data_IF_252798161679
#
_entry.id   IF_252798161679
#
_cell.length_a   1.000
_cell.length_b   1.000
_cell.length_c   1.000
_cell.angle_alpha   90.00
_cell.angle_beta   90.00
_cell.angle_gamma   90.00
#
_symmetry.space_group_name_H-M   'P 1'
#
loop_
_entity.id
_entity.type
_entity.pdbx_description
1 polymer ?
#
# COMPACT_ATOMS: atom_id res chain seq x y z
N UNK A 1 -14.10 -45.56 31.99
CA UNK A 1 -13.75 -46.99 31.36
C UNK A 1 -12.95 -46.93 30.17
N UNK A 2 -11.33 -46.22 30.07
CA UNK A 2 -11.01 -47.10 30.13
C UNK A 2 -9.91 -48.14 29.12
N UNK A 3 -9.36 -47.71 28.26
CA UNK A 3 -8.04 -48.69 27.72
C UNK A 3 -8.59 -49.74 26.17
N UNK A 4 -7.68 -49.32 24.60
CA UNK A 4 -6.75 -50.48 24.46
C UNK A 4 -7.64 -51.25 23.16
N UNK A 5 -6.90 -51.17 22.06
CA UNK A 5 -6.21 -51.79 21.77
C UNK A 5 -6.58 -53.23 21.26
N UNK A 6 -6.36 -53.93 19.95
CA UNK A 6 -6.27 -54.99 19.38
C UNK A 6 -5.33 -55.36 18.43
N UNK A 7 -4.64 -56.32 18.96
CA UNK A 7 -3.49 -56.61 18.27
C UNK A 7 -3.44 -58.19 18.13
N UNK A 8 -3.59 -58.49 16.72
CA UNK A 8 -2.83 -60.14 15.80
C UNK A 8 -3.11 -61.58 16.45
N UNK A 9 -3.45 -62.15 15.11
CA UNK A 9 -3.06 -63.39 14.72
C UNK A 9 -3.98 -64.69 16.08
N UNK A 10 -4.15 -65.57 15.29
CA UNK A 10 -3.52 -66.88 14.19
C UNK A 10 -4.49 -67.50 13.78
N UNK A 11 -4.52 -68.14 12.60
CA UNK A 11 -4.17 -69.43 11.60
C UNK A 11 -5.14 -70.45 11.99
N UNK A 12 -5.72 -70.92 10.87
CA UNK A 12 -6.08 -72.21 10.38
C UNK A 12 -5.02 -72.85 9.22
N UNK A 13 -4.31 -73.64 9.28
CA UNK A 13 -3.88 -74.55 8.02
C UNK A 13 -4.76 -75.42 7.13
N UNK A 14 -4.44 -75.60 6.08
CA UNK A 14 -3.29 -76.45 5.38
C UNK A 14 -3.19 -76.62 4.02
N UNK A 15 -2.49 -77.05 3.12
CA UNK A 15 -1.72 -78.03 1.99
C UNK A 15 -2.58 -77.49 0.45
N UNK A 16 -1.62 -76.99 -0.32
CA UNK A 16 -0.88 -77.85 -1.13
C UNK A 16 -0.01 -77.09 -2.20
N UNK A 17 1.01 -77.05 -2.59
CA UNK A 17 1.97 -76.40 -3.58
C UNK A 17 2.21 -77.35 -4.91
N UNK A 18 2.79 -77.37 -6.15
CA UNK A 18 3.44 -75.73 -6.46
C UNK A 18 2.95 -75.19 -7.97
N UNK A 19 2.77 -74.59 -8.65
CA UNK A 19 3.33 -73.95 -9.86
C UNK A 19 3.29 -72.57 -10.01
N UNK A 20 4.38 -72.08 -10.85
CA UNK A 20 4.86 -71.50 -11.71
C UNK A 20 4.33 -69.67 -11.76
N UNK A 21 5.47 -69.33 -11.07
CA UNK A 21 5.94 -67.66 -10.99
C UNK A 21 5.46 -66.95 -12.77
N UNK A 22 4.98 -65.69 -12.73
CA UNK A 22 4.59 -64.91 -13.76
C UNK A 22 5.43 -63.70 -12.81
N UNK A 23 6.06 -63.17 -13.39
CA UNK A 23 6.71 -61.69 -13.15
C UNK A 23 5.99 -61.11 -12.65
N UNK A 24 5.94 -59.98 -11.63
CA UNK A 24 4.93 -59.18 -11.22
C UNK A 24 5.72 -57.84 -11.82
N UNK A 25 5.07 -56.71 -12.39
CA UNK A 25 6.42 -55.64 -12.96
C UNK A 25 6.00 -54.70 -12.20
N UNK A 26 7.01 -54.02 -11.24
CA UNK A 26 7.29 -53.28 -10.56
C UNK A 26 6.70 -51.82 -11.32
N UNK A 27 5.77 -51.35 -11.14
CA UNK A 27 5.42 -50.32 -11.52
C UNK A 27 6.04 -49.20 -10.57
N UNK A 28 7.12 -48.75 -10.60
CA UNK A 28 7.96 -47.57 -9.84
C UNK A 28 6.84 -45.95 -10.03
N UNK A 29 5.98 -46.12 -8.95
CA UNK A 29 5.05 -45.00 -8.97
C UNK A 29 6.37 -43.52 -8.23
N UNK A 30 7.08 -43.07 -9.52
CA UNK A 30 7.67 -42.06 -9.80
C UNK A 30 7.29 -40.85 -8.94
N UNK A 31 7.10 -40.20 -7.16
CA UNK A 31 6.52 -39.13 -7.17
C UNK A 31 7.48 -37.88 -7.52
N UNK A 32 6.30 -37.01 -8.94
CA UNK A 32 6.81 -35.68 -9.59
C UNK A 32 6.77 -34.69 -8.29
N UNK A 33 7.74 -34.68 -7.59
CA UNK A 33 8.26 -33.77 -7.13
C UNK A 33 8.77 -32.75 -7.95
N UNK A 34 8.18 -31.91 -8.92
CA UNK A 34 8.36 -31.06 -9.55
C UNK A 34 7.39 -29.60 -9.41
N UNK A 35 6.03 -29.81 -9.13
CA UNK A 35 5.46 -29.05 -9.33
C UNK A 35 5.61 -27.66 -8.22
N UNK A 36 5.99 -27.86 -7.17
CA UNK A 36 6.23 -26.91 -5.74
C UNK A 36 7.80 -25.84 -6.38
N UNK A 37 8.05 -25.74 -6.89
CA UNK A 37 9.12 -24.78 -7.22
C UNK A 37 9.03 -23.88 -7.77
N UNK A 38 8.07 -23.85 -8.82
CA UNK A 38 7.92 -23.30 -10.06
C UNK A 38 6.53 -21.95 -9.81
N UNK A 39 5.89 -22.10 -8.73
CA UNK A 39 5.17 -20.88 -7.80
C UNK A 39 5.72 -19.84 -7.23
N UNK A 40 7.03 -20.18 -6.64
CA UNK A 40 7.78 -19.02 -5.67
C UNK A 40 8.56 -18.54 -6.95
N UNK A 41 8.99 -19.72 -8.34
CA UNK A 41 10.22 -18.41 -9.18
C UNK A 41 9.23 -17.85 -10.00
N UNK A 42 7.97 -18.28 -10.40
CA UNK A 42 6.79 -17.07 -11.09
C UNK A 42 6.30 -15.51 -10.46
N UNK A 43 6.20 -15.73 -8.70
CA UNK A 43 6.62 -14.43 -8.04
C UNK A 43 7.93 -13.60 -8.61
N UNK A 44 8.37 -14.00 -8.70
CA UNK A 44 9.85 -13.51 -9.89
C UNK A 44 9.79 -12.89 -10.67
N UNK A 45 8.39 -12.90 -11.15
CA UNK A 45 8.42 -11.30 -12.19
C UNK A 45 9.38 -10.14 -11.21
N UNK A 46 10.22 -10.23 -11.09
CA UNK A 46 11.32 -9.12 -10.35
C UNK A 46 10.56 -7.64 -9.78
N UNK A 47 10.11 -7.56 -8.53
CA UNK A 47 9.31 -6.22 -8.27
C UNK A 47 10.22 -5.22 -8.70
N UNK A 48 10.59 -4.41 -9.37
CA UNK A 48 11.91 -3.21 -9.86
C UNK A 48 11.08 -1.95 -8.68
N UNK A 49 11.94 -1.99 -7.64
CA UNK A 49 11.95 -0.85 -6.97
C UNK A 49 12.01 0.43 -7.56
N UNK A 50 13.55 0.57 -8.68
CA UNK A 50 13.93 1.73 -9.03
C UNK A 50 12.90 2.94 -9.23
N UNK A 51 13.45 4.06 -9.39
CA UNK A 51 12.79 5.05 -9.82
C UNK A 51 12.82 6.02 -8.76
N UNK A 52 11.72 6.74 -8.91
CA UNK A 52 11.45 7.92 -8.40
C UNK A 52 9.78 7.81 -7.58
N UNK A 53 9.97 7.85 -5.96
CA UNK A 53 8.93 7.23 -5.23
C UNK A 53 8.38 9.19 -4.59
N UNK A 54 6.83 9.40 -4.23
CA UNK A 54 6.87 9.89 -3.37
C UNK A 54 6.25 9.40 -1.95
N UNK A 55 7.03 10.18 -0.39
CA UNK A 55 7.34 9.64 0.36
C UNK A 55 5.90 9.91 1.32
N UNK A 56 5.29 9.20 2.04
CA UNK A 56 4.35 9.93 3.50
C UNK A 56 5.45 9.13 4.47
N UNK A 57 6.28 10.31 5.51
CA UNK A 57 6.79 9.34 6.49
C UNK A 57 5.52 9.90 8.05
N UNK A 58 5.79 9.21 9.28
CA UNK A 58 4.94 9.86 10.36
C UNK A 58 5.25 11.24 10.52
N UNK A 59 4.69 12.14 10.92
CA UNK A 59 4.75 13.45 11.38
C UNK A 59 5.27 14.56 9.92
N UNK A 60 5.64 13.93 8.68
CA UNK A 60 6.55 14.83 7.77
C UNK A 60 5.13 15.44 6.89
N UNK A 61 5.53 15.99 6.06
CA UNK A 61 4.69 16.41 4.86
C UNK A 61 5.28 15.52 3.65
N UNK A 62 4.09 14.97 2.52
CA UNK A 62 4.84 14.71 1.08
C UNK A 62 6.52 14.82 0.88
N UNK A 63 7.11 14.41 1.46
CA UNK A 63 8.15 14.06 0.35
C UNK A 63 8.58 13.75 -1.33
N UNK A 64 9.84 13.37 -1.21
CA UNK A 64 9.95 12.35 -2.81
C UNK A 64 11.80 11.95 -2.68
N UNK A 65 11.68 10.40 -3.00
CA UNK A 65 12.73 9.82 -3.01
C UNK A 65 13.33 9.39 -4.31
N UNK A 66 14.32 9.06 -4.50
CA UNK A 66 14.91 7.87 -5.77
C UNK A 66 15.24 7.02 -5.43
N UNK A 67 14.57 5.97 -6.06
CA UNK A 67 15.54 4.52 -5.41
C UNK A 67 16.13 4.20 -6.35
N UNK A 68 17.30 3.93 -6.33
CA UNK A 68 18.44 2.87 -7.19
C UNK A 68 18.60 1.46 -6.72
N UNK A 69 18.98 0.53 -7.98
CA UNK A 69 19.45 -0.57 -7.20
C UNK A 69 21.20 -0.70 -7.25
N UNK A 70 21.65 -1.01 -5.84
CA UNK A 70 23.51 -0.90 -6.15
C UNK A 70 23.73 -2.34 -5.79
N UNK A 71 24.00 -3.24 -6.44
CA UNK A 71 24.11 -4.58 -6.20
C UNK A 71 23.21 -5.68 -5.85
N UNK A 72 23.26 -6.04 -4.64
CA UNK A 72 21.96 -6.11 -3.81
C UNK A 72 21.22 -5.64 -2.82
N UNK A 73 21.26 -4.50 -2.95
CA UNK A 73 20.61 -3.76 -2.37
C UNK A 73 19.55 -2.69 -3.04
N UNK A 74 18.56 -2.42 -2.46
CA UNK A 74 18.13 -1.05 -2.89
C UNK A 74 18.32 0.02 -2.05
N UNK A 75 18.81 1.41 -2.54
CA UNK A 75 19.22 2.56 -1.82
C UNK A 75 18.15 3.64 -2.28
N UNK A 76 17.45 4.34 -1.37
CA UNK A 76 16.10 5.64 -1.80
C UNK A 76 17.13 6.64 -1.09
N UNK A 77 17.39 7.53 -1.86
CA UNK A 77 18.09 9.06 -1.55
C UNK A 77 17.06 10.06 -1.89
N UNK A 78 17.00 11.09 -0.45
CA UNK A 78 16.07 12.11 -0.73
C UNK A 78 16.35 13.17 -1.77
N UNK A 79 15.19 13.29 -2.66
CA UNK A 79 15.20 13.96 -3.76
C UNK A 79 14.31 15.44 -3.58
N UNK A 80 13.86 15.40 -2.53
CA UNK A 80 12.74 16.71 -1.62
C UNK A 80 13.14 15.86 -0.08
N UNK A 81 13.56 16.56 0.25
CA UNK A 81 14.26 16.48 2.05
C UNK A 81 13.49 17.39 3.12
N UNK A 82 13.97 17.34 4.25
CA UNK A 82 13.08 17.73 5.31
C UNK A 82 14.31 18.73 5.89
N UNK A 83 14.31 19.50 7.10
CA UNK A 83 15.32 19.74 8.31
C UNK A 83 15.58 18.59 8.83
N UNK A 84 15.66 17.57 9.20
CA UNK A 84 15.37 16.43 9.49
C UNK A 84 16.37 15.38 8.23
N UNK A 85 16.33 14.77 7.42
CA UNK A 85 16.75 14.30 6.59
C UNK A 85 17.00 15.14 5.22
N UNK A 86 17.97 16.09 4.86
CA UNK A 86 18.17 17.01 3.96
C UNK A 86 18.03 16.03 2.31
N UNK A 87 17.69 16.63 1.59
CA UNK A 87 17.88 16.11 -0.23
C UNK A 87 19.38 15.79 -0.47
N UNK A 88 19.78 14.62 -1.20
CA UNK A 88 21.07 13.80 -1.15
C UNK A 88 20.90 12.80 -0.14
N UNK A 89 21.09 12.81 1.35
CA UNK A 89 20.66 11.69 2.28
C UNK A 89 19.93 10.82 1.86
N UNK A 90 20.19 9.49 1.86
CA UNK A 90 19.68 8.30 2.34
C UNK A 90 18.46 8.51 3.57
N UNK A 91 17.43 8.00 2.52
CA UNK A 91 15.86 7.72 3.42
C UNK A 91 15.67 5.89 4.11
N UNK A 92 15.84 5.29 3.29
CA UNK A 92 16.29 3.64 3.60
C UNK A 92 17.10 3.00 2.82
N UNK A 93 17.32 1.89 3.11
CA UNK A 93 18.14 1.19 2.55
C UNK A 93 17.43 -0.40 2.45
N UNK A 94 17.57 -1.32 1.78
CA UNK A 94 16.87 -2.37 1.71
C UNK A 94 17.51 -3.59 0.55
N UNK A 95 17.84 -5.15 1.16
CA UNK A 95 18.29 -5.74 0.22
C UNK A 95 17.08 -6.35 -0.21
N UNK A 96 17.29 -6.88 -1.91
CA UNK A 96 16.91 -7.27 -2.84
C UNK A 96 15.78 -8.73 -2.41
N UNK A 97 15.80 -8.96 -1.12
CA UNK A 97 15.15 -10.13 -1.25
C UNK A 97 13.81 -9.12 0.20
N UNK A 98 14.20 -8.10 0.34
CA UNK A 98 13.61 -7.80 1.65
C UNK A 98 13.22 -8.04 3.07
N UNK A 99 14.39 -8.49 2.88
CA UNK A 99 14.70 -9.18 4.92
C UNK A 99 15.06 -8.17 5.88
N UNK A 100 16.28 -7.16 5.18
CA UNK A 100 17.23 -6.42 5.90
C UNK A 100 16.77 -4.95 5.38
N UNK A 101 15.68 -4.17 5.78
CA UNK A 101 15.93 -2.89 5.23
C UNK A 101 15.76 -1.74 7.12
N UNK A 102 16.19 -1.01 6.27
CA UNK A 102 16.73 0.04 7.49
C UNK A 102 16.52 1.42 6.99
N UNK A 103 15.56 2.12 7.56
CA UNK A 103 15.45 3.56 7.64
C UNK A 103 16.27 4.85 8.17
N UNK A 104 16.87 5.24 7.89
CA UNK A 104 17.75 6.80 8.14
C UNK A 104 16.76 7.53 9.35
N UNK A 105 17.08 7.96 10.13
CA UNK A 105 16.86 9.49 11.16
C UNK A 105 17.77 10.02 12.01
N UNK A 106 17.41 11.29 11.98
CA UNK A 106 18.12 12.16 12.80
C UNK A 106 17.43 13.08 13.57
N UNK A 107 18.51 13.67 14.33
CA UNK A 107 17.35 15.00 15.05
C UNK A 107 17.56 15.78 13.75
N UNK A 108 16.97 17.47 14.35
CA UNK A 108 16.51 18.66 13.68
C UNK A 108 18.00 19.38 13.14
N UNK A 109 17.91 19.43 11.67
CA UNK A 109 19.37 20.38 11.10
C UNK A 109 20.50 18.89 10.81
N UNK A 110 20.08 17.62 10.48
CA UNK A 110 20.70 16.15 10.49
C UNK A 110 21.72 16.03 11.24
N UNK A 111 21.07 16.41 12.72
CA UNK A 111 22.22 15.70 14.12
C UNK A 111 22.21 14.30 14.55
N UNK A 112 22.75 13.91 14.48
CA UNK A 112 23.34 12.71 15.14
C UNK A 112 22.41 11.73 13.74
N UNK A 113 23.02 10.94 12.90
CA UNK A 113 22.29 10.61 12.10
C UNK A 113 22.54 9.15 12.62
N UNK A 114 21.48 8.32 12.10
CA UNK A 114 21.84 7.06 12.30
C UNK A 114 20.58 5.91 11.66
N UNK A 115 20.66 4.69 11.78
CA UNK A 115 19.70 3.99 11.12
C UNK A 115 18.75 3.09 12.00
N UNK A 116 17.69 2.76 11.82
CA UNK A 116 16.89 1.90 12.84
C UNK A 116 15.93 0.77 11.69
N UNK A 117 15.69 -0.37 12.55
CA UNK A 117 15.27 -1.53 11.40
C UNK A 117 14.10 -1.13 11.02
N UNK A 118 13.37 -1.83 9.67
CA UNK A 118 12.29 -1.55 9.33
C UNK A 118 11.87 -3.03 8.64
N UNK A 119 10.58 -2.99 8.68
CA UNK A 119 10.21 -4.78 7.15
C UNK A 119 9.00 -3.74 6.65
N UNK A 120 9.10 -4.89 5.74
CA UNK A 120 7.96 -4.82 4.36
C UNK A 120 6.82 -4.68 4.72
N UNK A 121 5.51 -4.42 4.86
CA UNK A 121 4.56 -4.61 4.84
C UNK A 121 3.33 -4.32 3.41
N UNK A 122 3.67 -3.97 2.54
CA UNK A 122 3.11 -4.11 1.58
C UNK A 122 4.13 -3.55 0.26
N UNK A 123 4.21 -4.32 -1.01
CA UNK A 123 4.74 -3.83 -1.82
C UNK A 123 3.70 -4.20 -3.20
N UNK A 124 4.11 -3.45 -3.98
CA UNK A 124 3.64 -4.13 -5.41
C UNK A 124 4.59 -2.65 -6.45
N UNK A 125 4.13 -2.29 -8.00
CA UNK A 125 4.32 -1.84 -8.66
C UNK A 125 4.65 -0.25 -8.42
N UNK A 126 3.87 0.12 -7.80
CA UNK A 126 2.97 1.72 -7.18
C UNK A 126 2.60 1.83 -5.52
N UNK A 127 3.14 1.03 -4.97
CA UNK A 127 2.71 1.11 -3.49
C UNK A 127 3.95 0.48 -2.69
N UNK A 128 4.70 0.77 -1.52
CA UNK A 128 6.15 0.61 -0.87
C UNK A 128 5.85 1.10 0.41
N UNK A 129 5.44 0.21 1.10
CA UNK A 129 4.71 0.55 3.01
C UNK A 129 6.43 -0.45 3.56
N UNK A 130 6.58 0.28 4.38
CA UNK A 130 7.86 0.36 5.24
C UNK A 130 7.21 0.47 6.52
N UNK A 131 7.22 -0.24 7.84
CA UNK A 131 7.03 -0.26 9.04
C UNK A 131 8.44 -0.40 9.60
N UNK A 132 8.45 0.23 10.99
CA UNK A 132 9.63 0.89 11.78
C UNK A 132 9.54 -0.15 12.68
N UNK A 133 10.09 -2.12 12.82
CA UNK A 133 10.32 -2.64 13.90
C UNK A 133 10.04 -2.21 15.90
N UNK A 134 10.48 -1.30 15.91
CA UNK A 134 10.85 -0.40 17.21
C UNK A 134 9.42 0.15 18.41
N UNK A 135 8.49 0.68 16.94
CA UNK A 135 7.50 1.93 16.98
C UNK A 135 6.40 1.33 16.63
N UNK A 136 6.29 0.16 15.22
CA UNK A 136 5.17 0.28 14.66
C UNK A 136 4.98 1.16 13.63
N UNK A 137 5.68 2.73 13.13
CA UNK A 137 5.12 3.51 12.95
C UNK A 137 5.60 3.29 11.07
N UNK A 138 4.31 3.87 10.35
CA UNK A 138 4.66 3.05 8.42
C UNK A 138 4.96 4.41 8.29
N UNK A 139 6.11 4.48 6.66
CA UNK A 139 6.25 5.16 5.80
C UNK A 139 5.73 4.68 4.33
N UNK A 140 5.28 5.92 3.84
CA UNK A 140 3.98 5.14 2.61
C UNK A 140 4.95 5.74 1.63
N UNK A 141 5.45 4.68 0.84
CA UNK A 141 6.03 5.06 -0.51
C UNK A 141 4.96 4.82 -1.58
N UNK A 142 4.80 5.93 -3.03
CA UNK A 142 3.92 5.14 -3.80
C UNK A 142 4.04 6.22 -5.50
N UNK A 143 3.50 5.42 -6.39
CA UNK A 143 4.01 6.09 -7.51
C UNK A 143 2.70 6.22 -8.41
N UNK A 144 2.69 7.75 -8.73
CA UNK A 144 1.28 8.05 -9.68
C UNK A 144 2.07 8.12 -11.20
N UNK A 145 1.74 6.73 -11.62
CA UNK A 145 2.23 6.25 -13.47
C UNK A 145 1.30 5.89 -14.14
N UNK A 146 0.87 5.53 -15.45
CA UNK A 146 -0.06 5.55 -15.91
C UNK A 146 -0.49 4.00 -15.43
N UNK A 147 -0.02 2.75 -15.17
CA UNK A 147 -0.16 1.80 -14.62
C UNK A 147 -1.09 1.62 -13.25
N UNK A 148 -0.97 3.24 -12.38
CA UNK A 148 -1.13 3.12 -11.44
C UNK A 148 -3.19 3.35 -11.29
N UNK A 149 -3.75 2.83 -10.84
CA UNK A 149 -4.98 2.73 -10.75
C UNK A 149 -5.66 4.53 -10.29
N UNK A 150 -4.97 5.67 -10.45
CA UNK A 150 -5.33 6.65 -10.01
C UNK A 150 -4.23 7.49 -9.29
N UNK A 151 -4.41 8.93 -9.08
CA UNK A 151 -3.28 9.88 -8.26
C UNK A 151 -3.85 9.11 -6.68
N UNK A 152 -2.48 9.31 -6.49
CA UNK A 152 -2.69 8.81 -4.93
C UNK A 152 -3.03 10.04 -3.97
N UNK A 153 -4.17 9.88 -3.41
CA UNK A 153 -4.68 11.39 -2.68
C UNK A 153 -5.33 11.22 -1.18
N UNK A 154 -4.97 9.83 -0.48
CA UNK A 154 -5.69 9.20 0.66
C UNK A 154 -4.66 8.03 1.52
N UNK A 155 -3.63 8.82 2.10
CA UNK A 155 -2.48 7.62 3.59
C UNK A 155 -3.04 7.88 4.86
N UNK A 156 -3.90 9.39 5.14
CA UNK A 156 -4.61 9.09 6.53
C UNK A 156 -6.01 9.91 6.57
N UNK A 157 -6.88 9.26 7.13
CA UNK A 157 -7.96 9.85 6.94
C UNK A 157 -8.21 10.78 8.00
N UNK A 158 -7.38 11.08 8.97
CA UNK A 158 -6.96 12.22 9.72
C UNK A 158 -6.43 13.59 8.99
N UNK A 159 -5.55 13.40 7.85
CA UNK A 159 -5.17 14.38 7.04
C UNK A 159 -6.01 15.19 6.77
N UNK A 160 -6.07 16.58 7.01
CA UNK A 160 -7.09 17.78 6.45
C UNK A 160 -5.54 19.17 5.84
N UNK A 161 -6.08 19.72 5.60
CA UNK A 161 -6.04 21.38 4.66
C UNK A 161 -6.14 21.79 6.30
N UNK A 162 -4.46 22.95 6.37
CA UNK A 162 -5.23 23.32 7.44
C UNK A 162 -5.91 24.75 7.57
N UNK A 163 -6.38 25.50 8.52
CA UNK A 163 -7.54 26.17 8.02
C UNK A 163 -7.18 27.27 7.93
N UNK A 164 -5.87 27.89 8.10
CA UNK A 164 -5.16 29.19 7.52
C UNK A 164 -4.67 28.98 5.82
N UNK A 165 -4.56 27.70 5.99
CA UNK A 165 -4.11 27.92 4.05
C UNK A 165 -5.47 27.51 3.37
N UNK A 166 -6.66 27.93 3.68
CA UNK A 166 -7.87 27.13 3.05
C UNK A 166 -8.07 28.58 2.09
N UNK A 167 -7.80 30.36 2.41
CA UNK A 167 -7.64 30.81 1.30
C UNK A 167 -6.86 30.70 0.07
N UNK A 168 -5.83 30.52 0.50
CA UNK A 168 -4.75 30.38 -0.93
C UNK A 168 -5.04 29.08 -1.29
N UNK A 169 -5.40 28.15 -0.41
CA UNK A 169 -6.11 26.81 -1.51
C UNK A 169 -7.21 27.34 -2.87
N UNK A 170 -8.08 28.16 -2.38
CA UNK A 170 -9.28 29.14 -3.02
C UNK A 170 -8.19 29.77 -4.26
N UNK A 171 -7.46 30.65 -4.04
CA UNK A 171 -6.83 31.39 -4.98
C UNK A 171 -5.81 30.63 -6.09
N UNK A 172 -5.11 29.68 -5.15
CA UNK A 172 -4.36 28.84 -6.20
C UNK A 172 -5.11 28.10 -7.08
N UNK A 173 -6.11 27.16 -6.67
CA UNK A 173 -6.88 26.31 -7.07
C UNK A 173 -7.15 26.58 -8.64
N UNK A 174 -7.81 27.82 -9.02
CA UNK A 174 -8.03 28.56 -10.33
C UNK A 174 -7.17 28.77 -11.55
N UNK A 175 -5.71 29.45 -10.55
CA UNK A 175 -4.59 29.13 -11.58
C UNK A 175 -4.15 27.89 -11.59
N UNK A 176 -4.09 27.02 -11.26
CA UNK A 176 -3.33 25.67 -10.97
C UNK A 176 -4.63 24.55 -12.27
N UNK A 177 -5.82 25.14 -12.27
CA UNK A 177 -6.99 24.24 -12.43
C UNK A 177 -6.32 23.28 -14.31
N UNK A 178 -6.35 23.91 -15.17
CA UNK A 178 -5.70 23.24 -16.25
C UNK A 178 -4.35 22.98 -16.40
N UNK A 179 -3.60 23.16 -15.36
CA UNK A 179 -2.36 22.79 -15.55
C UNK A 179 -2.48 20.83 -14.31
N UNK A 180 -3.24 21.10 -13.43
CA UNK A 180 -2.93 19.75 -12.52
C UNK A 180 -4.39 18.94 -13.15
N UNK A 181 -5.47 19.01 -13.86
CA UNK A 181 -6.53 18.26 -13.88
C UNK A 181 -6.60 18.38 -15.45
N UNK A 182 -7.27 17.44 -16.12
CA UNK A 182 -7.70 17.07 -17.58
C UNK A 182 -9.38 16.77 -17.21
N UNK A 183 -9.78 17.75 -17.89
CA UNK A 183 -11.24 17.81 -18.06
C UNK A 183 -12.63 17.55 -19.39
N UNK A 184 -13.23 16.72 -19.21
CA UNK A 184 -14.00 16.63 -20.36
C UNK A 184 -15.52 16.73 -19.89
N UNK A 185 -15.80 18.25 -20.18
CA UNK A 185 -16.84 18.71 -19.64
C UNK A 185 -17.33 19.24 -18.12
N UNK A 186 -17.97 18.46 -17.13
CA UNK A 186 -17.55 18.68 -15.38
C UNK A 186 -16.74 17.63 -14.92
N UNK A 187 -16.69 16.24 -15.91
CA UNK A 187 -15.70 15.58 -15.21
C UNK A 187 -13.99 15.92 -15.36
N UNK A 188 -12.92 15.75 -14.49
CA UNK A 188 -11.84 15.94 -14.09
C UNK A 188 -11.04 14.78 -13.66
N UNK A 189 -9.76 14.69 -14.43
CA UNK A 189 -9.10 14.03 -13.57
C UNK A 189 -7.90 14.46 -13.14
N UNK A 190 -7.03 14.13 -12.39
CA UNK A 190 -6.01 14.58 -11.80
C UNK A 190 -5.00 13.82 -13.17
N UNK A 191 -4.04 14.62 -13.74
CA UNK A 191 -3.08 14.59 -14.86
C UNK A 191 -1.96 13.56 -13.94
N UNK A 192 -1.64 12.98 -15.00
CA UNK A 192 -0.11 11.82 -14.58
C UNK A 192 1.22 13.11 -14.85
N UNK A 193 1.83 12.66 -14.34
CA UNK A 193 2.95 13.84 -14.42
C UNK A 193 4.44 12.92 -14.78
N UNK A 194 5.14 13.50 -16.13
CA UNK A 194 6.12 12.64 -16.54
C UNK A 194 7.58 12.73 -15.47
N UNK A 195 8.41 12.03 -14.99
CA UNK A 195 9.34 11.54 -14.48
C UNK A 195 9.95 13.28 -14.71
N UNK A 196 10.66 13.96 -13.25
CA UNK A 196 11.45 14.98 -13.11
C UNK A 196 10.23 15.81 -12.64
N UNK A 197 9.41 15.97 -12.85
CA UNK A 197 8.20 17.11 -12.21
C UNK A 197 7.37 16.42 -10.85
N UNK A 198 7.90 15.68 -10.00
CA UNK A 198 7.35 15.33 -8.66
C UNK A 198 7.13 16.44 -7.91
N UNK A 199 7.53 17.86 -7.97
CA UNK A 199 7.68 18.74 -7.32
C UNK A 199 5.94 19.84 -7.59
N UNK A 200 5.67 19.70 -9.10
CA UNK A 200 4.47 19.92 -9.39
C UNK A 200 3.21 19.30 -9.06
N UNK A 201 3.27 17.68 -9.14
CA UNK A 201 2.37 16.47 -8.83
C UNK A 201 2.30 16.67 -7.06
N UNK A 202 3.07 16.88 -6.46
CA UNK A 202 2.54 17.43 -4.85
C UNK A 202 2.07 18.30 -4.77
N UNK A 203 2.43 19.67 -5.22
CA UNK A 203 1.39 21.22 -5.70
C UNK A 203 0.10 20.83 -5.75
N UNK A 204 -0.06 20.06 -7.34
CA UNK A 204 -1.80 19.90 -7.41
C UNK A 204 -2.09 18.80 -6.40
N UNK A 205 -1.41 17.59 -5.80
CA UNK A 205 -1.91 16.88 -4.74
C UNK A 205 -2.76 17.97 -3.41
N UNK A 206 -2.01 18.65 -3.50
CA UNK A 206 -1.72 19.69 -2.07
C UNK A 206 -3.13 20.32 -2.44
N UNK A 207 -3.31 20.91 -3.31
CA UNK A 207 -4.66 21.98 -4.36
C UNK A 207 -5.45 21.08 -4.02
N UNK A 208 -6.00 19.81 -4.64
CA UNK A 208 -7.19 19.06 -5.10
C UNK A 208 -7.26 17.71 -4.65
N UNK A 209 -6.63 17.15 -3.91
CA UNK A 209 -6.86 15.64 -3.10
C UNK A 209 -6.55 15.72 -1.42
N UNK A 210 -6.67 16.61 -0.64
CA UNK A 210 -6.55 17.39 0.63
C UNK A 210 -8.10 17.95 1.16
N UNK A 211 -8.63 17.24 2.05
CA UNK A 211 -10.10 17.28 2.65
C UNK A 211 -9.63 18.43 3.37
N UNK A 212 -11.36 18.83 3.82
CA UNK A 212 -11.13 20.50 4.75
C UNK A 212 -12.07 19.89 6.20
N UNK A 213 -12.52 18.97 5.68
CA UNK A 213 -12.84 18.33 7.44
C UNK A 213 -12.03 16.35 7.38
N UNK A 214 -11.89 16.01 8.45
CA UNK A 214 -11.44 14.76 8.56
C UNK A 214 -11.86 14.68 10.43
N UNK A 215 -11.82 13.35 10.56
CA UNK A 215 -11.76 12.37 11.28
C UNK A 215 -10.98 12.69 12.35
N UNK A 216 -11.02 13.67 13.32
CA UNK A 216 -9.82 13.82 14.77
C UNK A 216 -9.10 12.82 15.62
N UNK A 217 -10.32 11.92 15.79
CA UNK A 217 -10.30 10.76 16.95
C UNK A 217 -10.06 9.57 16.33
N UNK A 218 -9.28 8.42 16.56
CA UNK A 218 -8.98 7.33 16.37
C UNK A 218 -10.14 6.60 16.42
N UNK A 219 -10.93 6.15 15.19
CA UNK A 219 -11.59 4.90 15.34
C UNK A 219 -10.87 3.02 14.71
N UNK A 220 -11.18 2.98 16.64
CA UNK A 220 -10.86 1.36 16.83
C UNK A 220 -12.27 0.61 15.60
N UNK A 221 -11.31 -0.30 14.77
CA UNK A 221 -12.03 -1.16 14.02
C UNK A 221 -13.29 -2.57 15.00
N UNK A 222 -12.50 -2.56 15.88
CA UNK A 222 -13.12 -3.47 17.07
C UNK A 222 -14.81 -3.03 17.71
N UNK A 223 -14.43 -1.34 17.74
CA UNK A 223 -14.98 -0.66 18.60
C UNK A 223 -16.29 -0.83 17.67
N UNK A 224 -16.01 -0.67 16.32
CA UNK A 224 -17.24 -0.26 15.42
C UNK A 224 -17.87 -1.40 14.84
N UNK A 225 -17.16 -2.46 14.39
CA UNK A 225 -17.38 -3.52 13.49
C UNK A 225 -17.52 -5.41 14.35
N UNK A 226 -16.90 -5.14 15.88
CA UNK A 226 -16.94 -6.43 16.48
C UNK A 226 -15.46 -7.24 15.40
N UNK A 227 -14.92 -6.30 14.84
CA UNK A 227 -13.82 -7.47 14.41
C UNK A 227 -12.83 -8.26 15.63
N UNK A 228 -12.19 -9.24 15.72
CA UNK A 228 -11.14 -9.48 16.66
C UNK A 228 -9.88 -8.67 16.36
N UNK A 229 -8.88 -9.29 17.02
CA UNK A 229 -7.58 -8.50 17.11
C UNK A 229 -7.28 -8.68 15.75
N UNK A 230 -6.48 -8.00 15.35
CA UNK A 230 -5.46 -7.54 14.01
C UNK A 230 -5.84 -6.72 12.96
N UNK A 231 -4.58 -6.20 11.84
CA UNK A 231 -4.77 -5.04 11.49
C UNK A 231 -5.01 -5.74 10.01
N UNK A 232 -5.79 -4.49 9.67
CA UNK A 232 -5.98 -4.75 8.11
C UNK A 232 -5.74 -3.34 7.46
N UNK A 233 -4.99 -3.68 5.82
CA UNK A 233 -4.68 -3.17 5.03
C UNK A 233 -5.44 -3.02 3.79
N UNK A 234 -5.61 -1.75 3.28
CA UNK A 234 -6.98 -1.17 2.03
C UNK A 234 -6.51 -0.31 1.26
N UNK A 235 -6.02 -1.01 -0.44
CA UNK A 235 -6.43 -0.44 -1.77
C UNK A 235 -7.44 0.24 -1.82
N UNK A 236 -7.84 1.28 -2.31
CA UNK A 236 -8.63 1.36 -2.70
C UNK A 236 -8.95 2.90 -3.95
N UNK A 237 -9.91 2.91 -4.98
CA UNK A 237 -10.39 4.18 -5.19
C UNK A 237 -11.47 4.37 -5.26
N UNK A 238 -11.61 6.03 -5.88
CA UNK A 238 -12.76 6.81 -5.55
C UNK A 238 -12.86 8.30 -6.42
N UNK A 239 -14.09 8.96 -6.21
CA UNK A 239 -14.23 9.90 -6.77
C UNK A 239 -14.42 11.17 -5.72
N UNK A 240 -14.03 12.55 -6.34
CA UNK A 240 -14.58 13.55 -5.24
C UNK A 240 -15.69 14.11 -6.19
N UNK A 241 -16.99 13.89 -5.66
CA UNK A 241 -18.06 14.30 -6.61
C UNK A 241 -18.27 15.96 -6.02
N UNK A 242 -19.29 16.32 -6.90
CA UNK A 242 -19.70 17.85 -7.29
C UNK A 242 -19.83 18.87 -5.72
N UNK A 243 -20.25 18.06 -5.11
CA UNK A 243 -20.30 18.18 -3.85
C UNK A 243 -19.24 18.23 -2.69
N UNK A 244 -18.11 17.66 -3.30
CA UNK A 244 -16.95 17.22 -2.41
C UNK A 244 -17.25 16.16 -1.35
N UNK A 245 -18.11 15.16 -1.48
CA UNK A 245 -17.95 13.91 -0.84
C UNK A 245 -17.20 12.70 -1.59
N UNK A 246 -16.70 12.04 -1.05
CA UNK A 246 -15.77 10.51 -1.55
C UNK A 246 -17.23 10.20 -2.23
N UNK A 247 -17.08 9.37 -3.08
CA UNK A 247 -18.40 8.77 -3.83
C UNK A 247 -17.39 7.76 -5.13
N UNK A 248 -18.18 6.59 -5.41
CA UNK A 248 -17.82 5.59 -6.09
C UNK A 248 -16.57 5.15 -5.53
N UNK A 249 -16.74 4.60 -4.01
CA UNK A 249 -15.55 3.63 -3.48
C UNK A 249 -15.61 2.34 -4.05
N UNK A 250 -14.54 2.20 -4.06
CA UNK A 250 -13.98 0.82 -5.02
C UNK A 250 -12.54 -0.33 -4.61
N UNK A 251 -12.97 -0.86 -3.73
CA UNK A 251 -11.87 -1.90 -2.53
C UNK A 251 -10.87 -2.89 -3.81
N UNK A 252 -9.96 -2.45 -4.65
CA UNK A 252 -8.76 -3.07 -5.20
C UNK A 252 -8.35 -4.20 -4.43
N UNK A 253 -7.63 -3.91 -3.09
CA UNK A 253 -6.90 -5.24 -2.39
C UNK A 253 -7.15 -4.69 -0.98
N UNK A 254 -7.04 -6.02 -0.59
CA UNK A 254 -6.85 -5.72 1.17
C UNK A 254 -6.13 -7.24 1.27
N UNK A 255 -5.53 -6.51 2.66
CA UNK A 255 -4.71 -8.06 3.51
C UNK A 255 -5.14 -7.31 5.03
N UNK A 256 -5.01 -8.87 5.87
CA UNK A 256 -5.25 -8.64 6.99
C UNK A 256 -6.64 -9.36 7.63
N UNK A 257 -7.19 -9.24 9.01
CA UNK A 257 -7.92 -9.64 10.00
C UNK A 257 -9.22 -9.53 9.25
N UNK A 258 -10.04 -8.23 8.32
CA UNK A 258 -11.06 -8.12 8.13
C UNK A 258 -11.34 -8.96 7.00
N UNK A 259 -12.96 -9.21 6.51
CA UNK A 259 -13.30 -10.39 5.61
C UNK A 259 -13.66 -8.80 4.48
N UNK A 260 -14.12 -9.20 2.96
CA UNK A 260 -14.65 -8.21 2.15
C UNK A 260 -15.48 -7.48 2.56
N UNK A 261 -16.58 -7.85 2.98
CA UNK A 261 -17.34 -7.21 3.42
C UNK A 261 -17.35 -6.14 4.88
N UNK A 262 -16.38 -6.28 5.61
CA UNK A 262 -15.99 -5.63 7.01
C UNK A 262 -15.12 -4.22 6.34
N UNK A 263 -14.08 -5.05 5.22
CA UNK A 263 -13.15 -4.19 4.77
C UNK A 263 -14.00 -2.53 4.06
N UNK A 264 -14.92 -3.03 3.42
CA UNK A 264 -15.93 -2.09 2.67
C UNK A 264 -16.85 -1.17 3.35
N UNK A 265 -17.31 -1.88 4.52
CA UNK A 265 -17.93 -0.87 5.50
C UNK A 265 -17.08 -0.20 6.26
N UNK A 266 -16.00 -0.55 6.68
CA UNK A 266 -15.15 0.45 8.16
C UNK A 266 -14.36 1.47 6.59
N UNK A 267 -14.05 0.83 5.55
CA UNK A 267 -13.42 1.75 4.75
C UNK A 267 -14.34 3.19 4.10
N UNK A 268 -15.75 2.31 3.76
CA UNK A 268 -17.08 3.60 3.64
C UNK A 268 -17.14 4.62 5.12
N UNK A 269 -17.19 3.87 6.02
CA UNK A 269 -18.03 5.00 7.15
C UNK A 269 -16.65 5.75 7.52
N UNK A 270 -15.45 5.00 7.33
CA UNK A 270 -14.30 6.48 7.68
C UNK A 270 -13.86 7.47 6.38
N UNK A 271 -14.39 6.82 5.50
CA UNK A 271 -14.23 7.76 4.28
C UNK A 271 -15.59 9.00 3.97
N UNK A 272 -16.40 8.56 4.77
CA UNK A 272 -17.28 9.19 4.81
C UNK A 272 -17.59 10.28 5.34
N UNK A 273 -16.64 10.46 6.46
CA UNK A 273 -16.54 11.68 7.40
C UNK A 273 -15.35 12.65 6.59
N UNK A 274 -14.74 12.33 5.48
CA UNK A 274 -14.00 13.25 5.08
C UNK A 274 -15.08 14.27 3.89
N UNK A 275 -14.84 15.75 4.07
CA UNK A 275 -15.35 16.75 2.94
C UNK A 275 -13.84 17.02 2.31
N UNK A 276 -14.11 17.29 1.14
CA UNK A 276 -13.51 18.13 0.40
C UNK A 276 -14.16 19.55 -0.11
N UNK A 277 -13.69 20.56 -0.35
CA UNK A 277 -14.25 21.66 -0.65
C UNK A 277 -14.43 21.45 -2.21
N UNK A 278 -15.78 21.80 -2.56
CA UNK A 278 -16.29 21.67 -4.08
C UNK A 278 -15.67 22.27 -4.93
N UNK A 279 -15.07 21.97 -6.22
CA UNK A 279 -14.13 22.59 -6.86
C UNK A 279 -15.39 23.26 -7.86
N UNK A 280 -14.98 24.71 -7.81
CA UNK A 280 -15.81 25.71 -8.46
C UNK A 280 -15.11 26.36 -9.35
N UNK A 281 -15.15 26.44 -10.43
CA UNK A 281 -14.20 27.08 -11.56
C UNK A 281 -15.11 28.08 -11.82
N UNK A 282 -14.84 29.50 -12.16
CA UNK A 282 -15.88 30.22 -13.06
C UNK A 282 -17.43 29.87 -12.87
N UNK A 283 -18.05 29.57 -11.72
CA UNK A 283 -19.46 28.99 -11.17
C UNK A 283 -19.71 27.56 -12.41
N UNK A 284 -18.52 27.30 -12.50
CA UNK A 284 -19.09 26.19 -12.86
C UNK A 284 -18.42 25.16 -11.84
N UNK A 285 -19.09 23.61 -11.60
CA UNK A 285 -18.66 22.80 -10.65
C UNK A 285 -18.03 21.47 -11.32
N UNK A 286 -17.38 20.82 -10.87
CA UNK A 286 -16.50 19.58 -11.10
C UNK A 286 -16.49 18.79 -10.10
N UNK A 287 -16.51 17.52 -10.65
CA UNK A 287 -15.60 16.00 -9.64
C UNK A 287 -14.48 15.76 -10.23
N UNK A 288 -13.98 15.61 -9.20
CA UNK A 288 -12.43 14.92 -9.71
C UNK A 288 -12.17 13.57 -9.93
N UNK A 289 -11.98 12.78 -10.30
CA UNK A 289 -11.78 11.29 -11.01
C UNK A 289 -10.31 10.98 -10.65
N UNK A 290 -10.20 9.34 -10.83
CA UNK A 290 -8.83 8.53 -11.32
C UNK A 290 -8.35 9.16 -9.69
N UNK A 291 -8.92 8.93 -8.78
CA UNK A 291 -7.99 8.74 -7.21
C UNK A 291 -8.32 7.42 -6.66
N UNK A 292 -7.28 7.34 -6.33
CA UNK A 292 -6.56 6.39 -4.84
C UNK A 292 -6.16 6.66 -3.61
N UNK A 293 -6.43 5.73 -3.26
CA UNK A 293 -5.69 5.62 -1.59
C UNK A 293 -5.48 4.34 -0.94
N UNK A 294 -5.06 4.33 0.16
CA UNK A 294 -4.35 3.00 1.00
C UNK A 294 -4.43 3.89 2.59
N UNK A 295 -5.21 2.72 3.29
CA UNK A 295 -5.29 2.77 4.84
C UNK A 295 -5.19 1.79 5.32
N UNK A 296 -4.66 2.06 6.35
CA UNK A 296 -4.36 0.82 7.61
C UNK A 296 -4.97 1.45 9.43
N UNK A 297 -5.51 0.34 9.73
CA UNK A 297 -6.04 0.43 10.72
C UNK A 297 -5.90 -1.20 11.90
#
# INVERSE_FOLDING_TARGET
>A
MVKYLKIILRQFQNRKSPRKVKKVTLITVTLLFLGLISANEELDQKLNLEGYWFAIYPSSYEEAVKVVKEGRNYVATQTIGNDYIPAGEISFEMDDAFQNCKGQIAGRDFTNPSFIDCELVSVNNDLLVLEVKSNGLKSIFYKDIPSSNGSFCISDFREKLPEKGIEKILELRPKAFKHCLACEGSSCRMKIWPKGRESESLICKKLFCKPVKAIQKYISSEDVLNVGSGATSVQFTFIINKKGDIDNLNITSFDGAMNRKQVKTFTRNVLASLEYMPLKINEKVYEIHNLRGWLYW
#
